data_IF_088607707474
#
_entry.id   IF_088607707474
#
_cell.length_a   1.000
_cell.length_b   1.000
_cell.length_c   1.000
_cell.angle_alpha   90.00
_cell.angle_beta   90.00
_cell.angle_gamma   90.00
#
_symmetry.space_group_name_H-M   'P 1'
#
loop_
_entity.id
_entity.type
_entity.pdbx_description
1 polymer ?
#
# COMPACT_ATOMS: atom_id res chain seq x y z
N UNK A 1 13.04 -12.05 -11.01
CA UNK A 1 12.40 -10.34 -10.30
C UNK A 1 12.41 -9.49 -10.90
N UNK A 2 12.10 -8.85 -11.82
CA UNK A 2 11.40 -7.40 -12.37
C UNK A 2 12.08 -6.33 -12.10
N UNK A 3 11.77 -6.28 -10.89
CA UNK A 3 11.90 -4.88 -10.12
C UNK A 3 13.06 -5.17 -8.71
N UNK A 4 13.52 -6.10 -8.83
CA UNK A 4 14.40 -6.47 -7.34
C UNK A 4 13.86 -7.06 -6.00
N UNK A 5 12.60 -6.49 -6.47
CA UNK A 5 11.62 -7.30 -5.17
C UNK A 5 11.82 -8.26 -4.57
N UNK A 6 11.42 -9.21 -3.63
CA UNK A 6 11.24 -10.05 -3.48
C UNK A 6 9.78 -10.59 -2.91
N UNK A 7 8.85 -11.06 -3.48
CA UNK A 7 7.38 -11.24 -2.42
C UNK A 7 7.88 -12.75 -1.41
N UNK A 8 7.55 -12.40 -0.33
CA UNK A 8 7.90 -13.00 0.73
C UNK A 8 6.40 -14.12 0.95
N UNK A 9 5.65 -13.56 0.60
CA UNK A 9 4.02 -13.66 1.27
C UNK A 9 3.06 -13.16 0.26
N UNK A 10 1.97 -13.86 -0.19
CA UNK A 10 1.07 -13.27 -1.19
C UNK A 10 -0.67 -14.43 -0.43
N UNK A 11 -1.59 -13.34 -0.59
CA UNK A 11 -2.84 -13.91 -0.43
C UNK A 11 -3.73 -13.10 -1.07
N UNK A 12 -4.84 -14.09 -1.69
CA UNK A 12 -5.94 -13.45 -2.68
C UNK A 12 -7.13 -13.71 -2.17
N UNK A 13 -8.27 -12.72 -2.05
CA UNK A 13 -9.58 -12.54 -1.75
C UNK A 13 -10.43 -14.32 -2.17
N UNK A 14 -10.37 -14.03 -3.74
CA UNK A 14 -10.45 -15.60 -4.55
C UNK A 14 -12.06 -14.83 -4.51
N UNK A 15 -12.39 -13.81 -4.41
CA UNK A 15 -13.62 -13.26 -5.00
C UNK A 15 -13.48 -12.61 -6.82
N UNK A 16 -14.26 -12.75 -7.38
CA UNK A 16 -14.65 -12.56 -8.71
C UNK A 16 -15.75 -11.12 -8.60
N UNK A 17 -16.07 -10.43 -7.62
CA UNK A 17 -17.17 -9.62 -7.47
C UNK A 17 -17.02 -9.05 -6.30
N UNK A 18 -17.47 -7.65 -5.64
CA UNK A 18 -18.18 -7.09 -4.80
C UNK A 18 -16.68 -6.76 -4.10
N UNK A 19 -15.49 -6.69 -4.66
CA UNK A 19 -14.75 -6.57 -4.18
C UNK A 19 -14.50 -5.00 -3.50
N UNK A 20 -15.36 -4.02 -4.12
CA UNK A 20 -15.45 -2.49 -3.85
C UNK A 20 -16.24 -2.56 -2.24
N UNK A 21 -17.20 -3.55 -2.05
CA UNK A 21 -17.97 -3.60 -1.07
C UNK A 21 -17.25 -3.90 0.61
N UNK A 22 -16.19 -4.33 0.61
CA UNK A 22 -15.89 -5.22 1.97
C UNK A 22 -15.48 -4.23 2.63
N UNK A 23 -16.03 -4.32 3.55
CA UNK A 23 -15.92 -3.63 5.09
C UNK A 23 -14.26 -3.32 5.06
N UNK A 24 -13.63 -2.25 6.12
CA UNK A 24 -12.75 -1.83 6.15
C UNK A 24 -11.68 -2.93 6.86
N UNK A 25 -12.75 -3.49 7.93
CA UNK A 25 -11.94 -4.45 8.84
C UNK A 25 -11.55 -6.06 7.88
N UNK A 26 -12.86 -6.45 6.80
CA UNK A 26 -11.87 -7.42 6.10
C UNK A 26 -10.50 -6.84 5.25
N UNK A 27 -10.08 -5.95 4.99
CA UNK A 27 -9.19 -5.56 4.30
C UNK A 27 -7.41 -5.73 5.34
N UNK A 28 -8.01 -5.36 6.42
CA UNK A 28 -7.01 -5.22 8.06
C UNK A 28 -6.79 -7.11 8.26
N UNK A 29 -7.43 -7.89 7.57
CA UNK A 29 -7.73 -9.22 8.09
C UNK A 29 -6.42 -9.88 7.05
N UNK A 30 -7.27 -9.49 5.50
CA UNK A 30 -6.41 -9.62 4.40
C UNK A 30 -4.65 -9.35 4.65
N UNK A 31 -4.43 -8.13 5.25
CA UNK A 31 -3.39 -7.55 5.35
C UNK A 31 -2.22 -8.36 6.78
N UNK A 32 -3.03 -8.55 7.96
CA UNK A 32 -2.48 -9.67 8.74
C UNK A 32 -2.75 -10.78 8.25
N UNK A 33 -2.87 -11.58 7.55
CA UNK A 33 -2.51 -12.79 6.81
C UNK A 33 -1.63 -12.74 5.65
N UNK A 34 -1.34 -12.07 5.29
CA UNK A 34 -0.05 -11.85 4.41
C UNK A 34 1.03 -10.89 5.00
N UNK A 35 0.86 -10.49 6.04
CA UNK A 35 1.96 -9.97 7.04
C UNK A 35 2.74 -10.93 7.08
N UNK A 36 3.99 -10.53 7.28
CA UNK A 36 5.50 -11.54 7.84
C UNK A 36 6.30 -11.01 8.74
N UNK A 37 7.03 -11.19 9.41
CA UNK A 37 7.71 -10.51 10.25
C UNK A 37 8.72 -9.57 9.73
N UNK A 38 9.91 -10.31 8.66
CA UNK A 38 10.92 -9.87 8.08
C UNK A 38 10.69 -9.41 6.71
N UNK A 39 9.16 -9.09 6.43
CA UNK A 39 8.63 -8.38 5.21
C UNK A 39 8.83 -6.74 5.44
N UNK A 40 9.63 -6.02 4.33
CA UNK A 40 9.92 -4.69 4.47
C UNK A 40 8.64 -3.78 4.05
N UNK A 41 7.47 -4.50 3.76
CA UNK A 41 6.37 -3.72 3.43
C UNK A 41 5.06 -4.51 3.15
N UNK A 42 4.00 -3.83 3.19
CA UNK A 42 2.76 -4.49 3.09
C UNK A 42 2.13 -4.45 1.63
N UNK A 43 2.07 -5.23 0.39
CA UNK A 43 1.07 -4.02 -0.77
C UNK A 43 -0.40 -5.08 -1.57
N UNK A 44 -0.87 -3.67 -0.68
CA UNK A 44 -2.54 -4.00 -1.67
C UNK A 44 -2.64 -3.80 -2.75
N UNK A 45 -2.51 -4.73 -3.45
CA UNK A 45 -2.29 -4.30 -5.52
C UNK A 45 -3.79 -4.47 -5.93
N UNK A 46 -5.02 -4.93 -5.24
CA UNK A 46 -5.85 -4.56 -5.90
C UNK A 46 -6.77 -2.81 -6.35
N UNK A 47 -7.22 -2.35 -7.06
CA UNK A 47 -7.46 -0.66 -7.34
C UNK A 47 -8.93 -0.93 -7.07
N UNK A 48 -9.67 -1.69 -7.17
CA UNK A 48 -10.96 -2.02 -6.68
C UNK A 48 -11.14 -2.20 -4.95
N UNK A 49 -10.20 -2.06 -4.35
CA UNK A 49 -10.26 -1.95 -2.89
C UNK A 49 -10.30 -0.23 -2.22
N UNK A 50 -11.37 -0.46 -1.58
CA UNK A 50 -11.85 1.25 -0.72
C UNK A 50 -10.01 1.02 0.28
N UNK A 51 -9.43 1.62 -0.11
CA UNK A 51 -8.54 1.01 1.34
C UNK A 51 -8.00 2.39 1.93
N UNK A 52 -7.98 3.52 1.49
CA UNK A 52 -7.65 4.88 1.84
C UNK A 52 -8.06 5.20 3.71
N UNK A 53 -9.34 4.82 4.08
CA UNK A 53 -9.70 4.68 5.37
C UNK A 53 -8.83 3.87 5.89
N UNK A 54 -8.26 3.08 5.83
CA UNK A 54 -7.74 1.66 6.33
C UNK A 54 -6.25 2.07 6.39
N UNK A 55 -5.19 2.66 5.57
CA UNK A 55 -3.53 2.68 5.27
C UNK A 55 -3.22 3.09 6.83
N UNK A 56 -3.72 4.06 7.31
CA UNK A 56 -3.18 4.25 8.63
C UNK A 56 -3.18 3.43 9.93
N UNK A 57 -4.60 3.04 10.06
CA UNK A 57 -4.47 1.77 11.24
C UNK A 57 -3.91 0.96 10.50
N UNK A 58 -3.79 0.20 9.15
CA UNK A 58 -2.64 -0.63 8.83
C UNK A 58 -1.66 -0.67 9.86
N UNK A 59 -0.51 0.61 8.74
CA UNK A 59 0.31 0.74 9.11
C UNK A 59 0.94 1.05 10.75
N UNK A 60 -0.07 1.25 11.85
CA UNK A 60 0.01 0.96 12.82
C UNK A 60 0.01 0.67 13.57
N UNK A 61 -1.30 -0.86 12.91
CA UNK A 61 -1.08 -2.52 13.39
C UNK A 61 0.08 -3.34 13.38
N UNK A 62 0.80 -2.89 11.70
CA UNK A 62 1.64 -3.79 11.15
C UNK A 62 2.76 -3.24 11.51
N UNK A 63 3.13 -1.74 12.03
CA UNK A 63 4.19 -1.34 12.46
C UNK A 63 5.56 -0.81 10.99
N UNK A 64 5.12 -1.34 10.05
CA UNK A 64 5.23 -1.39 8.56
C UNK A 64 5.03 -0.33 7.74
N UNK A 65 5.04 0.34 6.73
CA UNK A 65 4.77 0.60 5.71
C UNK A 65 3.32 -0.24 4.72
N UNK A 66 2.55 0.18 4.15
CA UNK A 66 1.48 -0.12 3.51
C UNK A 66 1.49 0.76 2.44
N UNK A 67 1.51 -0.01 0.85
CA UNK A 67 0.90 0.81 -0.11
C UNK A 67 -0.09 -0.25 -0.72
N UNK A 68 -0.90 0.46 -1.30
CA UNK A 68 -1.66 0.19 -2.14
C UNK A 68 -1.94 1.10 -3.08
N UNK A 69 -2.29 0.16 -4.24
CA UNK A 69 -2.66 0.84 -6.12
C UNK A 69 -2.81 1.82 -6.14
N UNK A 70 -4.01 2.23 -5.29
CA UNK A 70 -4.53 3.62 -5.89
C UNK A 70 -3.94 4.41 -4.99
N UNK A 71 -3.20 4.41 -3.69
CA UNK A 71 -2.27 5.48 -3.33
C UNK A 71 -0.94 5.50 -4.10
N UNK A 72 -0.22 4.50 -4.33
CA UNK A 72 0.35 4.50 -5.15
C UNK A 72 0.61 5.34 -6.94
N UNK A 73 -0.49 4.91 -7.25
CA UNK A 73 -1.07 5.83 -8.66
C UNK A 73 -1.20 6.99 -8.45
N UNK A 74 -1.82 7.57 -7.20
CA UNK A 74 -2.13 9.30 -6.95
C UNK A 74 -0.91 9.76 -6.78
N UNK A 75 0.19 9.20 -5.94
CA UNK A 75 1.05 9.50 -5.59
C UNK A 75 2.12 9.85 -6.79
N UNK A 76 2.31 8.79 -7.47
CA UNK A 76 3.21 8.96 -8.48
C UNK A 76 2.36 10.03 -9.89
N UNK A 77 1.68 10.10 -9.88
CA UNK A 77 0.42 11.30 -10.71
C UNK A 77 1.09 12.56 -10.31
N UNK A 78 0.83 12.98 -9.15
CA UNK A 78 1.36 14.09 -8.17
C UNK A 78 2.86 14.71 -8.39
N UNK A 79 3.50 13.33 -8.39
CA UNK A 79 4.77 13.58 -8.94
C UNK A 79 5.08 13.86 -10.04
N UNK A 80 4.80 13.05 -11.32
CA UNK A 80 4.81 13.80 -12.41
C UNK A 80 4.05 15.12 -12.93
N UNK A 81 3.20 15.88 -12.15
CA UNK A 81 3.00 16.92 -12.32
C UNK A 81 3.36 17.65 -11.53
N UNK A 82 4.35 17.59 -10.79
CA UNK A 82 5.23 18.78 -10.01
C UNK A 82 4.69 18.65 -8.92
N UNK A 83 3.54 18.58 -8.33
CA UNK A 83 2.93 18.54 -7.44
C UNK A 83 4.00 17.73 -6.24
N UNK A 84 4.61 18.18 -5.18
CA UNK A 84 5.79 18.17 -4.31
C UNK A 84 5.02 18.43 -2.87
N UNK A 85 3.78 18.68 -2.57
CA UNK A 85 3.02 18.83 -1.06
C UNK A 85 2.76 17.39 -0.83
N UNK A 86 3.04 17.58 0.82
CA UNK A 86 2.64 16.45 1.66
C UNK A 86 0.78 16.90 2.08
N UNK A 87 -0.02 15.57 2.08
CA UNK A 87 -0.80 15.74 2.41
C UNK A 87 -2.12 14.18 1.48
N UNK A 88 -1.41 13.86 0.96
CA UNK A 88 -2.02 12.12 0.81
C UNK A 88 -1.57 10.90 2.32
N UNK A 89 -2.44 10.32 2.22
CA UNK A 89 -2.57 9.01 3.28
C UNK A 89 -1.61 7.92 3.19
N UNK A 90 -0.90 7.99 4.58
CA UNK A 90 0.53 6.61 4.82
C UNK A 90 1.73 6.90 4.58
N UNK A 91 2.52 6.33 4.73
CA UNK A 91 4.01 6.97 4.64
C UNK A 91 4.20 6.64 3.78
N UNK A 92 3.81 6.56 1.89
CA UNK A 92 4.27 6.92 0.83
C UNK A 92 4.54 7.84 0.71
N UNK A 93 3.60 9.32 1.37
CA UNK A 93 3.67 10.38 1.07
C UNK A 93 4.83 11.39 1.72
N UNK A 94 5.28 10.41 2.54
CA UNK A 94 6.45 11.50 3.44
C UNK A 94 7.27 10.83 2.60
N UNK A 95 7.57 10.23 1.92
CA UNK A 95 9.00 9.95 0.90
C UNK A 95 8.97 10.70 -0.34
N UNK A 96 10.40 11.58 -0.40
CA UNK A 96 10.85 12.54 -1.43
C UNK A 96 12.04 11.41 -2.40
N UNK A 97 11.25 10.83 -3.18
CA UNK A 97 11.48 9.99 -4.26
C UNK A 97 13.19 10.71 -4.58
N UNK A 98 13.49 11.89 -4.62
CA UNK A 98 14.16 12.21 -5.03
C UNK A 98 15.66 12.26 -4.33
N UNK A 99 15.68 11.76 -2.53
CA UNK A 99 16.28 11.38 -1.94
C UNK A 99 16.91 9.36 -1.88
N UNK A 100 15.87 8.39 -2.10
CA UNK A 100 15.83 7.84 -2.18
C UNK A 100 16.56 6.16 -3.75
N UNK A 101 17.03 7.78 -4.36
CA UNK A 101 17.67 7.62 -5.51
C UNK A 101 19.46 8.25 -5.61
N UNK A 102 19.72 7.81 -4.38
CA UNK A 102 20.90 8.32 -4.03
C UNK A 102 22.14 8.16 -2.55
N UNK A 103 22.19 6.81 -2.61
CA UNK A 103 23.45 6.81 -1.84
C UNK A 103 23.66 5.45 -2.40
#
# INVERSE_FOLDING_TARGET
>A
MEAGLEPLSSHSLGLAEGIGELEPNNIVDLARKVDVAHADAVVLACTNLTTYSAIEALELALGKPVLTANQATMWHASRISGYRGVGGVGRIWQVNPLEAVGT
#
